data_IF_997067638561
#
_entry.id   IF_997067638561
#
_cell.length_a   1.000
_cell.length_b   1.000
_cell.length_c   1.000
_cell.angle_alpha   90.00
_cell.angle_beta   90.00
_cell.angle_gamma   90.00
#
_symmetry.space_group_name_H-M   'P 1'
#
loop_
_entity.id
_entity.type
_entity.pdbx_description
1 polymer ?
2 water ?
#
# COMPACT_ATOMS: atom_id res chain seq x y z
N UNK A 2 -28.26 -5.49 6.13
CA UNK A 2 -27.44 -4.89 5.07
C UNK A 2 -25.97 -5.23 5.28
N UNK A 3 -25.30 -5.61 4.19
CA UNK A 3 -23.93 -6.10 4.23
C UNK A 3 -22.94 -4.95 4.08
N UNK A 4 -21.72 -5.16 4.58
CA UNK A 4 -20.65 -4.18 4.44
C UNK A 4 -20.25 -4.02 2.98
N UNK A 5 -19.55 -2.92 2.68
CA UNK A 5 -19.09 -2.70 1.32
C UNK A 5 -17.95 -1.71 1.29
N UNK A 6 -17.29 -1.64 0.15
CA UNK A 6 -16.17 -0.72 -0.07
C UNK A 6 -16.42 0.10 -1.32
N UNK A 7 -16.31 1.41 -1.20
CA UNK A 7 -16.35 2.27 -2.37
C UNK A 7 -15.00 2.97 -2.50
N UNK A 8 -14.40 2.96 -3.69
CA UNK A 8 -13.02 3.46 -3.82
C UNK A 8 -12.95 4.98 -3.89
N UNK A 9 -11.94 5.53 -3.21
CA UNK A 9 -11.59 6.93 -3.32
C UNK A 9 -10.14 6.98 -3.78
N UNK A 10 -9.92 7.48 -5.00
CA UNK A 10 -8.56 7.53 -5.52
C UNK A 10 -7.73 8.56 -4.77
N UNK A 11 -6.46 8.23 -4.47
CA UNK A 11 -5.59 9.20 -3.80
C UNK A 11 -5.48 10.51 -4.54
N UNK A 12 -5.59 10.50 -5.88
CA UNK A 12 -5.48 11.73 -6.64
C UNK A 12 -6.60 12.70 -6.33
N UNK A 13 -7.76 12.18 -5.93
CA UNK A 13 -8.85 13.07 -5.53
C UNK A 13 -8.48 13.87 -4.28
N UNK A 14 -7.84 13.21 -3.31
CA UNK A 14 -7.39 13.91 -2.11
C UNK A 14 -6.24 14.85 -2.43
N UNK A 15 -5.34 14.44 -3.33
CA UNK A 15 -4.26 15.33 -3.75
C UNK A 15 -4.83 16.59 -4.38
N UNK A 16 -5.79 16.43 -5.30
CA UNK A 16 -6.43 17.56 -5.96
C UNK A 16 -7.11 18.46 -4.95
N UNK A 17 -7.96 17.88 -4.10
CA UNK A 17 -8.87 18.68 -3.28
C UNK A 17 -8.19 19.30 -2.07
N UNK A 18 -7.34 18.53 -1.36
CA UNK A 18 -6.80 18.99 -0.10
C UNK A 18 -5.41 19.59 -0.21
N UNK A 19 -4.79 19.50 -1.38
CA UNK A 19 -3.44 20.02 -1.52
C UNK A 19 -3.32 20.96 -2.71
N UNK A 20 -3.59 20.48 -3.92
CA UNK A 20 -3.43 21.32 -5.10
C UNK A 20 -4.38 22.51 -5.05
N UNK A 21 -5.66 22.26 -4.75
CA UNK A 21 -6.61 23.37 -4.67
C UNK A 21 -6.39 24.21 -3.41
N UNK A 22 -5.92 23.58 -2.33
CA UNK A 22 -5.71 24.33 -1.09
C UNK A 22 -4.61 25.36 -1.27
N UNK A 23 -3.51 24.98 -1.91
CA UNK A 23 -2.37 25.86 -2.08
C UNK A 23 -2.32 26.52 -3.45
N UNK A 24 -3.33 26.31 -4.30
CA UNK A 24 -3.37 26.89 -5.65
C UNK A 24 -2.20 26.44 -6.50
N UNK A 25 -1.85 25.16 -6.41
CA UNK A 25 -0.77 24.58 -7.20
C UNK A 25 -1.35 23.76 -8.33
N UNK A 26 -0.88 24.02 -9.55
CA UNK A 26 -1.25 23.21 -10.69
C UNK A 26 -0.53 21.87 -10.64
N UNK A 27 -1.07 20.84 -11.29
CA UNK A 27 -0.36 19.56 -11.35
C UNK A 27 1.03 19.69 -11.97
N UNK A 28 1.16 20.52 -13.01
CA UNK A 28 2.46 20.73 -13.64
C UNK A 28 3.44 21.40 -12.70
N UNK A 29 2.99 22.40 -11.95
CA UNK A 29 3.85 23.05 -10.97
C UNK A 29 4.27 22.07 -9.89
N UNK A 30 3.37 21.15 -9.51
CA UNK A 30 3.74 20.12 -8.55
C UNK A 30 4.79 19.18 -9.12
N UNK A 31 4.62 18.77 -10.38
CA UNK A 31 5.62 17.89 -11.00
C UNK A 31 6.99 18.53 -11.03
N UNK A 32 7.05 19.82 -11.38
CA UNK A 32 8.34 20.52 -11.41
C UNK A 32 8.98 20.59 -10.03
N UNK A 33 8.15 20.70 -8.99
CA UNK A 33 8.68 20.78 -7.63
C UNK A 33 9.13 19.43 -7.12
N UNK A 34 8.42 18.36 -7.50
CA UNK A 34 8.84 17.03 -7.08
C UNK A 34 9.95 16.45 -7.92
N UNK A 35 10.31 17.11 -9.04
CA UNK A 35 11.31 16.60 -9.97
C UNK A 35 10.85 15.28 -10.60
N UNK A 36 9.59 15.24 -11.02
CA UNK A 36 9.03 14.13 -11.76
C UNK A 36 8.40 14.68 -13.03
N UNK A 37 8.20 13.80 -14.00
CA UNK A 37 7.56 14.21 -15.25
C UNK A 37 6.12 14.65 -15.00
N UNK A 38 5.68 15.67 -15.74
CA UNK A 38 4.32 16.16 -15.56
C UNK A 38 3.26 15.10 -15.81
N UNK A 39 3.38 14.21 -16.81
CA UNK A 39 2.39 13.13 -16.93
C UNK A 39 2.34 12.23 -15.71
N UNK A 40 3.44 12.10 -14.96
CA UNK A 40 3.39 11.32 -13.73
C UNK A 40 2.36 11.88 -12.77
N UNK A 41 2.42 13.19 -12.49
CA UNK A 41 1.43 13.81 -11.63
C UNK A 41 0.08 13.88 -12.34
N UNK A 42 0.09 14.16 -13.64
CA UNK A 42 -1.18 14.24 -14.38
C UNK A 42 -1.96 12.93 -14.27
N UNK A 43 -1.28 11.80 -14.42
CA UNK A 43 -1.96 10.50 -14.33
C UNK A 43 -2.62 10.31 -12.97
N UNK A 44 -1.94 10.71 -11.89
CA UNK A 44 -2.47 10.51 -10.54
C UNK A 44 -3.72 11.36 -10.32
N UNK A 45 -3.65 12.65 -10.68
CA UNK A 45 -4.81 13.50 -10.42
C UNK A 45 -5.97 13.13 -11.32
N UNK A 46 -5.69 12.54 -12.48
CA UNK A 46 -6.74 12.01 -13.35
C UNK A 46 -7.22 10.63 -12.91
N UNK A 47 -6.66 10.10 -11.81
CA UNK A 47 -7.07 8.80 -11.28
C UNK A 47 -6.76 7.66 -12.25
N UNK A 48 -5.66 7.81 -13.00
CA UNK A 48 -5.19 6.83 -13.98
C UNK A 48 -3.88 6.18 -13.55
N UNK A 49 -3.43 6.44 -12.34
CA UNK A 49 -2.19 5.84 -11.85
C UNK A 49 -2.21 5.94 -10.33
N UNK A 50 -1.67 4.93 -9.66
CA UNK A 50 -1.57 4.97 -8.22
C UNK A 50 -0.31 5.67 -7.73
N UNK A 51 -0.25 5.85 -6.42
CA UNK A 51 0.92 6.42 -5.74
C UNK A 51 1.92 5.30 -5.49
N UNK A 52 3.10 5.43 -6.09
CA UNK A 52 4.20 4.54 -5.80
C UNK A 52 4.89 4.95 -4.50
N UNK A 53 5.71 4.04 -3.97
CA UNK A 53 6.48 4.36 -2.76
C UNK A 53 7.35 5.58 -2.99
N UNK A 54 8.04 5.63 -4.13
CA UNK A 54 8.91 6.77 -4.41
C UNK A 54 8.10 8.06 -4.47
N UNK A 55 6.91 8.01 -5.09
CA UNK A 55 6.06 9.19 -5.16
C UNK A 55 5.53 9.59 -3.79
N UNK A 56 5.24 8.61 -2.93
CA UNK A 56 4.77 8.92 -1.59
C UNK A 56 5.84 9.65 -0.79
N UNK A 57 7.08 9.25 -0.94
CA UNK A 57 8.17 9.95 -0.26
C UNK A 57 8.30 11.37 -0.78
N UNK A 58 8.16 11.56 -2.10
CA UNK A 58 8.24 12.90 -2.68
C UNK A 58 7.09 13.77 -2.20
N UNK A 59 5.86 13.25 -2.19
CA UNK A 59 4.73 14.04 -1.74
C UNK A 59 4.83 14.37 -0.26
N UNK A 60 5.27 13.39 0.55
CA UNK A 60 5.46 13.67 1.96
C UNK A 60 6.47 14.78 2.18
N UNK A 61 7.60 14.71 1.46
CA UNK A 61 8.63 15.73 1.56
C UNK A 61 8.09 17.10 1.16
N UNK A 62 7.34 17.15 0.06
CA UNK A 62 6.89 18.44 -0.45
C UNK A 62 5.82 19.05 0.44
N UNK A 63 4.84 18.26 0.85
CA UNK A 63 3.67 18.79 1.54
C UNK A 63 3.71 18.64 3.06
N UNK A 64 4.85 18.28 3.65
CA UNK A 64 4.95 18.10 5.11
C UNK A 64 3.96 17.05 5.62
N UNK A 65 3.98 15.87 5.01
CA UNK A 65 3.23 14.74 5.54
C UNK A 65 4.18 13.56 5.69
N UNK A 66 3.72 12.52 6.37
CA UNK A 66 4.45 11.27 6.26
C UNK A 66 4.26 10.67 4.87
N UNK A 67 5.19 9.83 4.47
CA UNK A 67 4.99 9.09 3.23
C UNK A 67 3.87 8.07 3.38
N UNK A 68 3.71 7.53 4.60
CA UNK A 68 2.66 6.55 4.84
C UNK A 68 1.27 7.14 4.66
N UNK A 69 1.09 8.44 4.93
CA UNK A 69 -0.19 9.09 4.67
C UNK A 69 -0.67 8.79 3.25
N UNK A 70 0.22 8.97 2.27
CA UNK A 70 -0.14 8.73 0.88
C UNK A 70 -0.27 7.25 0.59
N UNK A 71 0.60 6.41 1.16
CA UNK A 71 0.50 4.99 0.90
C UNK A 71 -0.74 4.41 1.53
N UNK A 72 -1.19 4.99 2.65
CA UNK A 72 -2.42 4.52 3.28
C UNK A 72 -3.63 4.86 2.42
N UNK A 73 -3.63 6.04 1.78
CA UNK A 73 -4.70 6.37 0.86
C UNK A 73 -4.69 5.42 -0.33
N UNK A 74 -3.49 5.10 -0.82
CA UNK A 74 -3.37 4.19 -1.94
C UNK A 74 -3.86 2.79 -1.58
N UNK A 75 -3.47 2.29 -0.41
CA UNK A 75 -3.89 0.96 -0.02
C UNK A 75 -5.40 0.89 0.14
N UNK A 76 -6.01 1.94 0.70
CA UNK A 76 -7.47 1.92 0.80
C UNK A 76 -8.11 1.81 -0.58
N UNK A 77 -7.60 2.58 -1.56
CA UNK A 77 -8.13 2.53 -2.91
C UNK A 77 -7.95 1.14 -3.54
N UNK A 78 -6.74 0.60 -3.42
CA UNK A 78 -6.48 -0.72 -4.00
C UNK A 78 -7.33 -1.79 -3.32
N UNK A 79 -7.51 -1.69 -2.00
CA UNK A 79 -8.35 -2.66 -1.32
C UNK A 79 -9.80 -2.54 -1.76
N UNK A 80 -10.28 -1.30 -1.93
CA UNK A 80 -11.69 -1.12 -2.31
C UNK A 80 -11.95 -1.73 -3.69
N UNK A 81 -11.08 -1.45 -4.65
CA UNK A 81 -11.28 -1.99 -5.99
C UNK A 81 -11.17 -3.50 -5.99
N UNK A 82 -10.17 -4.05 -5.28
CA UNK A 82 -10.03 -5.49 -5.16
C UNK A 82 -11.23 -6.12 -4.48
N UNK A 83 -11.76 -5.45 -3.44
CA UNK A 83 -12.92 -6.00 -2.75
C UNK A 83 -14.15 -6.01 -3.66
N UNK A 84 -14.37 -4.92 -4.39
CA UNK A 84 -15.56 -4.87 -5.25
C UNK A 84 -15.49 -5.94 -6.32
N UNK A 85 -14.28 -6.31 -6.74
CA UNK A 85 -14.10 -7.31 -7.78
C UNK A 85 -14.17 -8.73 -7.23
N UNK A 86 -13.40 -9.06 -6.19
CA UNK A 86 -13.26 -10.45 -5.75
C UNK A 86 -13.63 -10.68 -4.29
N UNK A 87 -14.03 -9.64 -3.55
CA UNK A 87 -14.23 -9.77 -2.12
C UNK A 87 -15.34 -10.73 -1.74
N UNK A 88 -16.45 -10.69 -2.48
CA UNK A 88 -17.55 -11.61 -2.14
C UNK A 88 -17.15 -13.07 -2.37
N UNK A 89 -16.45 -13.35 -3.48
CA UNK A 89 -15.95 -14.70 -3.72
C UNK A 89 -14.94 -15.11 -2.66
N UNK A 90 -14.03 -14.19 -2.29
CA UNK A 90 -13.04 -14.50 -1.27
C UNK A 90 -13.73 -14.90 0.03
N UNK A 91 -14.73 -14.12 0.44
CA UNK A 91 -15.45 -14.46 1.66
C UNK A 91 -16.25 -15.74 1.52
N UNK A 92 -16.70 -16.04 0.30
CA UNK A 92 -17.42 -17.28 0.05
C UNK A 92 -16.53 -18.51 0.15
N UNK A 93 -15.26 -18.40 -0.22
CA UNK A 93 -14.43 -19.59 -0.34
C UNK A 93 -13.41 -19.75 0.79
N UNK A 94 -13.20 -18.76 1.63
CA UNK A 94 -12.26 -18.86 2.73
C UNK A 94 -13.04 -18.94 4.04
N UNK A 95 -12.83 -20.03 4.78
CA UNK A 95 -13.44 -20.21 6.09
C UNK A 95 -12.48 -19.68 7.14
N UNK A 96 -12.87 -18.66 7.93
CA UNK A 96 -11.92 -18.08 8.90
C UNK A 96 -11.40 -19.12 9.87
N UNK A 97 -10.14 -18.96 10.26
CA UNK A 97 -9.50 -19.90 11.17
C UNK A 97 -10.15 -19.87 12.53
N UNK A 98 -10.44 -21.03 13.08
CA UNK A 98 -10.85 -21.18 14.48
C UNK A 98 -9.78 -22.01 15.19
N UNK A 99 -9.08 -21.38 16.12
CA UNK A 99 -7.96 -22.04 16.80
C UNK A 99 -7.79 -21.53 18.22
N UNK B 4 11.25 9.88 8.13
CA UNK B 4 11.90 8.82 7.36
C UNK B 4 11.70 7.41 7.92
N UNK B 5 12.60 6.50 7.54
CA UNK B 5 12.47 5.10 7.89
C UNK B 5 13.19 4.19 6.91
N UNK B 6 14.18 3.46 7.42
CA UNK B 6 15.15 2.78 6.57
C UNK B 6 15.27 1.28 6.83
N UNK B 7 14.77 0.75 7.94
CA UNK B 7 15.00 -0.65 8.27
C UNK B 7 13.80 -1.46 7.83
N UNK B 8 13.90 -2.28 6.78
CA UNK B 8 12.70 -2.94 6.26
C UNK B 8 12.37 -4.20 7.05
N UNK B 9 11.09 -4.35 7.38
CA UNK B 9 10.55 -5.58 7.95
C UNK B 9 9.56 -6.11 6.94
N UNK B 10 9.91 -7.21 6.28
CA UNK B 10 9.04 -7.72 5.25
C UNK B 10 7.77 -8.28 5.88
N UNK B 11 6.60 -8.01 5.30
CA UNK B 11 5.34 -8.57 5.85
C UNK B 11 5.40 -10.07 6.05
N UNK B 12 6.18 -10.79 5.23
CA UNK B 12 6.32 -12.22 5.42
C UNK B 12 6.93 -12.59 6.76
N UNK B 13 7.78 -11.72 7.30
CA UNK B 13 8.33 -11.98 8.63
C UNK B 13 7.24 -11.97 9.69
N UNK B 14 6.34 -10.99 9.64
CA UNK B 14 5.22 -10.96 10.56
C UNK B 14 4.31 -12.17 10.34
N UNK B 15 4.06 -12.51 9.09
CA UNK B 15 3.22 -13.67 8.80
C UNK B 15 3.81 -14.94 9.42
N UNK B 16 5.11 -15.16 9.24
CA UNK B 16 5.78 -16.33 9.83
C UNK B 16 5.72 -16.31 11.35
N UNK B 17 6.15 -15.19 11.94
CA UNK B 17 6.38 -15.14 13.38
C UNK B 17 5.08 -15.11 14.17
N UNK B 18 4.14 -14.27 13.74
CA UNK B 18 2.95 -13.98 14.54
C UNK B 18 1.73 -14.81 14.16
N UNK B 19 1.79 -15.56 13.06
CA UNK B 19 0.63 -16.32 12.64
C UNK B 19 0.98 -17.77 12.34
N UNK B 20 1.85 -18.00 11.36
CA UNK B 20 2.18 -19.37 10.97
C UNK B 20 2.77 -20.15 12.15
N UNK B 21 3.73 -19.54 12.86
CA UNK B 21 4.32 -20.24 13.99
C UNK B 21 3.40 -20.18 15.22
N UNK B 22 2.55 -19.17 15.32
CA UNK B 22 1.66 -19.06 16.47
C UNK B 22 0.58 -20.12 16.43
N UNK B 23 0.10 -20.45 15.23
CA UNK B 23 -0.97 -21.44 15.07
C UNK B 23 -0.46 -22.78 14.52
N UNK B 24 0.85 -22.92 14.29
CA UNK B 24 1.45 -24.14 13.75
C UNK B 24 0.84 -24.50 12.39
N UNK B 25 0.90 -23.54 11.48
CA UNK B 25 0.33 -23.66 10.14
C UNK B 25 1.46 -23.56 9.13
N UNK B 26 1.59 -24.58 8.27
CA UNK B 26 2.63 -24.51 7.25
C UNK B 26 2.22 -23.55 6.13
N UNK B 27 3.18 -23.01 5.40
CA UNK B 27 2.82 -22.16 4.24
C UNK B 27 1.95 -22.84 3.21
N UNK B 28 2.17 -24.12 2.92
CA UNK B 28 1.31 -24.81 1.96
C UNK B 28 -0.09 -24.99 2.51
N UNK B 29 -0.21 -25.28 3.81
CA UNK B 29 -1.52 -25.38 4.43
C UNK B 29 -2.26 -24.04 4.37
N UNK B 30 -1.54 -22.94 4.58
CA UNK B 30 -2.16 -21.62 4.47
C UNK B 30 -2.65 -21.37 3.05
N UNK B 31 -1.83 -21.69 2.05
CA UNK B 31 -2.22 -21.48 0.67
C UNK B 31 -3.51 -22.24 0.33
N UNK B 32 -3.61 -23.49 0.78
CA UNK B 32 -4.82 -24.26 0.52
C UNK B 32 -6.04 -23.64 1.18
N UNK B 33 -5.86 -23.11 2.40
CA UNK B 33 -6.98 -22.47 3.08
C UNK B 33 -7.36 -21.17 2.40
N UNK B 34 -6.38 -20.44 1.87
CA UNK B 34 -6.65 -19.17 1.19
C UNK B 34 -7.09 -19.36 -0.25
N UNK B 35 -7.00 -20.58 -0.78
CA UNK B 35 -7.38 -20.88 -2.16
C UNK B 35 -6.48 -20.11 -3.15
N UNK B 36 -5.18 -20.09 -2.86
CA UNK B 36 -4.16 -19.52 -3.73
C UNK B 36 -3.10 -20.60 -3.97
N UNK B 37 -2.33 -20.42 -5.03
CA UNK B 37 -1.27 -21.37 -5.32
C UNK B 37 -0.19 -21.32 -4.23
N UNK B 38 0.46 -22.45 -4.01
CA UNK B 38 1.47 -22.52 -2.95
C UNK B 38 2.63 -21.56 -3.17
N UNK B 39 3.20 -21.41 -4.38
CA UNK B 39 4.27 -20.40 -4.55
C UNK B 39 3.84 -19.00 -4.19
N UNK B 40 2.54 -18.69 -4.26
CA UNK B 40 2.08 -17.36 -3.85
C UNK B 40 2.40 -17.11 -2.37
N UNK B 41 2.12 -18.10 -1.51
CA UNK B 41 2.41 -17.94 -0.09
C UNK B 41 3.90 -18.12 0.18
N UNK B 42 4.53 -19.13 -0.47
CA UNK B 42 5.96 -19.35 -0.30
C UNK B 42 6.75 -18.07 -0.56
N UNK B 43 6.47 -17.42 -1.69
CA UNK B 43 7.26 -16.24 -2.07
C UNK B 43 7.14 -15.14 -1.03
N UNK B 44 5.97 -14.97 -0.42
CA UNK B 44 5.80 -13.97 0.62
C UNK B 44 6.60 -14.35 1.86
N UNK B 45 6.45 -15.60 2.29
CA UNK B 45 7.12 -16.06 3.51
C UNK B 45 8.63 -16.00 3.37
N UNK B 46 9.15 -16.20 2.16
CA UNK B 46 10.58 -16.09 1.90
C UNK B 46 11.00 -14.66 1.59
N UNK B 47 10.08 -13.70 1.68
CA UNK B 47 10.36 -12.27 1.47
C UNK B 47 10.83 -11.97 0.05
N UNK B 48 10.34 -12.76 -0.92
CA UNK B 48 10.63 -12.55 -2.32
C UNK B 48 9.56 -11.77 -3.05
N UNK B 49 8.33 -11.74 -2.53
CA UNK B 49 7.21 -11.05 -3.15
C UNK B 49 6.45 -10.33 -2.06
N UNK B 50 5.76 -9.26 -2.45
CA UNK B 50 4.92 -8.53 -1.51
C UNK B 50 3.49 -9.02 -1.47
N UNK B 51 2.72 -8.43 -0.55
CA UNK B 51 1.32 -8.75 -0.36
C UNK B 51 0.48 -7.85 -1.28
N UNK B 52 -0.29 -8.47 -2.17
CA UNK B 52 -1.21 -7.73 -3.03
C UNK B 52 -2.50 -7.42 -2.27
N UNK B 53 -3.29 -6.51 -2.84
CA UNK B 53 -4.59 -6.20 -2.23
C UNK B 53 -5.43 -7.45 -2.09
N UNK B 54 -5.46 -8.27 -3.14
CA UNK B 54 -6.21 -9.51 -3.10
C UNK B 54 -5.73 -10.41 -1.96
N UNK B 55 -4.41 -10.61 -1.86
CA UNK B 55 -3.85 -11.41 -0.78
C UNK B 55 -4.15 -10.81 0.59
N UNK B 56 -4.17 -9.49 0.71
CA UNK B 56 -4.45 -8.87 2.00
C UNK B 56 -5.87 -9.16 2.44
N UNK B 57 -6.81 -9.15 1.50
CA UNK B 57 -8.19 -9.51 1.82
C UNK B 57 -8.27 -10.97 2.24
N UNK B 58 -7.54 -11.86 1.56
CA UNK B 58 -7.57 -13.27 1.92
C UNK B 58 -6.96 -13.50 3.29
N UNK B 59 -5.82 -12.87 3.57
CA UNK B 59 -5.18 -13.04 4.88
C UNK B 59 -6.03 -12.46 6.00
N UNK B 60 -6.64 -11.29 5.77
CA UNK B 60 -7.55 -10.73 6.76
C UNK B 60 -8.75 -11.63 7.03
N UNK B 61 -9.35 -12.14 5.96
CA UNK B 61 -10.48 -13.07 6.11
C UNK B 61 -10.10 -14.26 6.96
N UNK B 62 -8.95 -14.88 6.66
CA UNK B 62 -8.58 -16.13 7.30
C UNK B 62 -8.18 -15.92 8.75
N UNK B 63 -7.32 -14.94 9.01
CA UNK B 63 -6.77 -14.75 10.34
C UNK B 63 -7.56 -13.76 11.18
N UNK B 64 -8.70 -13.28 10.69
CA UNK B 64 -9.55 -12.35 11.43
C UNK B 64 -8.82 -11.07 11.78
N UNK B 65 -8.03 -10.55 10.85
CA UNK B 65 -7.52 -9.18 10.91
C UNK B 65 -8.19 -8.33 9.83
N UNK B 66 -7.97 -7.03 9.90
CA UNK B 66 -8.37 -6.22 8.77
C UNK B 66 -7.44 -6.51 7.59
N UNK B 67 -7.92 -6.21 6.37
CA UNK B 67 -6.98 -6.26 5.25
C UNK B 67 -5.94 -5.16 5.33
N UNK B 68 -6.32 -4.00 5.87
CA UNK B 68 -5.36 -2.89 5.97
C UNK B 68 -4.19 -3.25 6.89
N UNK B 69 -4.38 -4.16 7.85
CA UNK B 69 -3.24 -4.57 8.67
C UNK B 69 -2.10 -5.07 7.78
N UNK B 70 -2.43 -5.90 6.80
CA UNK B 70 -1.43 -6.46 5.91
C UNK B 70 -0.93 -5.43 4.91
N UNK B 71 -1.82 -4.59 4.40
CA UNK B 71 -1.40 -3.58 3.44
C UNK B 71 -0.52 -2.54 4.11
N UNK B 72 -0.78 -2.25 5.40
CA UNK B 72 0.04 -1.28 6.11
C UNK B 72 1.46 -1.83 6.34
N UNK B 73 1.58 -3.14 6.62
CA UNK B 73 2.91 -3.73 6.72
C UNK B 73 3.62 -3.68 5.38
N UNK B 74 2.89 -3.95 4.28
CA UNK B 74 3.49 -3.92 2.96
C UNK B 74 3.98 -2.52 2.60
N UNK B 75 3.16 -1.49 2.85
CA UNK B 75 3.58 -0.14 2.50
C UNK B 75 4.78 0.31 3.33
N UNK B 76 4.83 -0.07 4.61
CA UNK B 76 6.02 0.24 5.41
C UNK B 76 7.26 -0.38 4.78
N UNK B 77 7.15 -1.63 4.33
CA UNK B 77 8.31 -2.28 3.71
C UNK B 77 8.67 -1.61 2.39
N UNK B 78 7.67 -1.32 1.56
CA UNK B 78 7.91 -0.64 0.28
C UNK B 78 8.53 0.73 0.51
N UNK B 79 8.03 1.46 1.52
CA UNK B 79 8.64 2.76 1.81
C UNK B 79 10.07 2.60 2.28
N UNK B 80 10.30 1.66 3.20
CA UNK B 80 11.64 1.49 3.77
C UNK B 80 12.66 1.15 2.68
N UNK B 81 12.30 0.26 1.76
CA UNK B 81 13.28 -0.06 0.70
C UNK B 81 13.43 1.11 -0.26
N UNK B 82 12.32 1.79 -0.60
CA UNK B 82 12.42 2.97 -1.46
C UNK B 82 13.30 4.04 -0.84
N UNK B 83 13.16 4.26 0.47
CA UNK B 83 13.95 5.30 1.13
C UNK B 83 15.42 4.91 1.21
N UNK B 84 15.70 3.63 1.46
CA UNK B 84 17.09 3.21 1.54
C UNK B 84 17.78 3.38 0.20
N UNK B 85 17.05 3.16 -0.90
CA UNK B 85 17.63 3.30 -2.23
C UNK B 85 17.77 4.76 -2.64
N UNK B 86 16.75 5.58 -2.41
CA UNK B 86 16.71 6.90 -3.04
C UNK B 86 16.26 8.02 -2.10
N UNK B 87 16.07 7.75 -0.81
CA UNK B 87 15.47 8.74 0.07
C UNK B 87 16.30 10.01 0.21
N UNK B 88 17.61 9.85 0.43
CA UNK B 88 18.44 11.04 0.57
C UNK B 88 18.50 11.84 -0.73
N UNK B 89 18.42 11.16 -1.88
CA UNK B 89 18.38 11.89 -3.14
C UNK B 89 17.09 12.69 -3.27
N UNK B 90 15.98 12.11 -2.83
CA UNK B 90 14.69 12.81 -2.89
C UNK B 90 14.69 14.03 -2.00
N UNK B 91 15.14 13.87 -0.75
CA UNK B 91 15.21 15.01 0.16
C UNK B 91 16.11 16.10 -0.40
N UNK B 92 17.18 15.70 -1.09
CA UNK B 92 18.10 16.69 -1.65
C UNK B 92 17.44 17.49 -2.75
N UNK B 93 16.68 16.85 -3.62
CA UNK B 93 16.24 17.56 -4.82
C UNK B 93 14.89 18.25 -4.67
N UNK B 94 14.16 18.05 -3.58
CA UNK B 94 12.85 18.66 -3.38
C UNK B 94 12.93 19.64 -2.22
N UNK B 95 12.52 20.89 -2.47
CA UNK B 95 12.37 21.89 -1.43
C UNK B 95 10.95 21.84 -0.90
N UNK B 96 10.74 21.60 0.40
CA UNK B 96 9.38 21.60 0.95
C UNK B 96 8.63 22.88 0.63
N UNK B 97 7.34 22.73 0.34
CA UNK B 97 6.51 23.87 -0.03
C UNK B 97 6.58 24.96 1.02
N UNK B 98 6.51 24.59 2.29
CA UNK B 98 6.45 25.55 3.37
C UNK B 98 7.82 26.10 3.75
N UNK B 99 8.89 25.52 3.22
CA UNK B 99 10.20 26.15 3.34
C UNK B 99 10.39 27.28 2.34
N UNK B 100 9.54 27.36 1.32
CA UNK B 100 9.71 28.28 0.19
C UNK B 100 9.23 29.69 0.54
#
# INVERSE_FOLDING_TARGET
MATNGMRPIHPGEILRDEFLMEFDISPAALARALKVSAPTVNDIVREQRGISADMAIRLGRYFDTSAQFWMNLQSEYSLATAYAANGKQIEHEIEPLLAHG
MATNGMRPIHPGEILRDEFLMEFDISPAALARALKVSAPTVNDIVREQRGISADMAIRLGRYFDTSAQFWMNLQSEYSLATAYAANGKQIEHEIEPLLAHG
#
